data_IF_795562026204
#
_entry.id   IF_795562026204
#
_cell.length_a   1.000
_cell.length_b   1.000
_cell.length_c   1.000
_cell.angle_alpha   90.00
_cell.angle_beta   90.00
_cell.angle_gamma   90.00
#
_symmetry.space_group_name_H-M   'P 1'
#
loop_
_entity.id
_entity.type
_entity.pdbx_description
1 polymer ?
#
# COMPACT_ATOMS: atom_id res chain seq x y z
N UNK A 1 18.74 12.84 36.08
CA UNK A 1 17.82 13.48 36.10
C UNK A 1 17.82 13.69 35.04
N UNK A 2 16.27 12.81 34.79
CA UNK A 2 15.64 12.99 33.51
C UNK A 2 15.75 14.72 33.03
N UNK A 3 16.09 14.85 31.77
CA UNK A 3 15.84 16.32 31.10
C UNK A 3 14.40 16.66 31.41
N UNK A 4 13.98 17.65 31.42
CA UNK A 4 12.56 18.19 31.37
C UNK A 4 12.19 17.96 29.67
N UNK A 5 10.81 17.12 29.46
CA UNK A 5 10.87 16.51 28.20
C UNK A 5 9.53 17.58 28.04
N UNK A 6 9.33 18.21 26.61
CA UNK A 6 7.92 18.68 26.41
C UNK A 6 6.58 18.20 26.91
N UNK A 7 7.02 16.56 26.51
CA UNK A 7 5.69 15.60 26.36
C UNK A 7 5.89 14.21 26.27
N UNK A 8 5.35 13.32 26.56
CA UNK A 8 5.97 11.72 26.13
C UNK A 8 4.46 11.26 25.61
N UNK A 9 5.32 10.30 24.64
CA UNK A 9 4.48 9.56 23.32
C UNK A 9 4.69 8.25 23.02
N UNK A 10 3.50 7.48 23.16
CA UNK A 10 3.96 5.64 22.57
C UNK A 10 3.53 5.89 21.04
N UNK A 11 4.31 5.02 20.59
CA UNK A 11 4.49 4.83 19.17
C UNK A 11 4.26 3.87 18.53
N UNK A 12 3.25 3.28 18.04
CA UNK A 12 3.35 1.68 17.60
C UNK A 12 2.40 1.76 16.16
N UNK A 13 2.88 0.88 15.39
CA UNK A 13 2.82 0.22 14.05
C UNK A 13 1.47 -0.71 14.62
N UNK A 14 0.47 -0.91 14.58
CA UNK A 14 -0.45 -1.81 14.88
C UNK A 14 -0.30 -3.59 14.93
N UNK A 15 -1.04 -4.05 15.17
CA UNK A 15 -0.96 -5.45 15.02
C UNK A 15 -1.12 -6.08 13.39
N UNK A 16 -0.40 -7.09 13.25
CA UNK A 16 -0.30 -7.73 11.89
C UNK A 16 0.62 -6.54 10.71
N UNK A 17 0.71 -5.22 11.13
CA UNK A 17 1.55 -4.49 10.26
C UNK A 17 3.02 -4.59 10.35
N UNK A 18 3.65 -4.35 9.05
CA UNK A 18 5.00 -4.41 9.35
C UNK A 18 5.64 -3.29 9.10
N UNK A 19 5.20 -2.16 8.27
CA UNK A 19 5.38 -0.82 7.57
C UNK A 19 5.65 0.11 8.79
N UNK A 20 6.67 0.96 8.77
CA UNK A 20 7.16 1.81 9.63
C UNK A 20 7.51 3.14 9.69
N UNK A 21 7.97 3.09 8.42
CA UNK A 21 8.96 4.49 7.60
C UNK A 21 8.12 6.00 8.21
N UNK A 22 6.66 5.89 7.74
CA UNK A 22 5.81 7.02 8.96
C UNK A 22 6.15 7.20 10.56
N UNK A 23 5.86 6.13 10.73
CA UNK A 23 5.64 6.12 12.39
C UNK A 23 7.53 6.69 12.64
N UNK A 24 8.46 5.44 12.15
CA UNK A 24 10.03 6.05 12.65
C UNK A 24 10.36 7.50 11.98
N UNK A 25 9.23 7.94 10.98
CA UNK A 25 9.71 9.49 10.68
C UNK A 25 9.30 10.58 11.90
N UNK A 26 8.19 10.25 12.40
CA UNK A 26 7.43 11.11 13.46
C UNK A 26 8.29 11.06 14.93
N UNK A 27 8.67 9.58 15.24
CA UNK A 27 9.85 9.81 16.07
C UNK A 27 10.67 10.32 16.15
N UNK A 28 11.78 10.16 15.05
CA UNK A 28 12.62 11.63 14.51
C UNK A 28 12.19 12.61 15.21
N UNK A 29 11.04 13.16 13.85
CA UNK A 29 10.72 14.52 14.02
C UNK A 29 10.41 15.09 16.11
N UNK A 30 9.50 14.08 16.56
CA UNK A 30 8.95 14.47 18.02
C UNK A 30 10.53 14.37 19.03
N UNK A 31 11.48 13.43 18.29
CA UNK A 31 12.39 12.95 19.33
C UNK A 31 13.42 14.75 19.14
N UNK A 32 13.41 15.21 18.34
CA UNK A 32 14.61 16.15 17.90
C UNK A 32 13.67 17.55 18.49
N UNK A 33 12.33 17.26 18.79
CA UNK A 33 11.27 18.52 19.10
C UNK A 33 11.56 18.29 20.35
N UNK A 34 12.35 17.81 20.96
CA UNK A 34 11.89 17.59 22.63
C UNK A 34 11.17 16.88 23.45
N UNK A 35 10.56 15.91 22.41
CA UNK A 35 9.47 14.84 23.03
C UNK A 35 10.15 13.61 23.37
N UNK A 36 9.80 13.20 24.65
CA UNK A 36 10.41 11.39 24.68
C UNK A 36 9.09 10.86 24.39
N UNK A 37 10.22 9.87 23.15
CA UNK A 37 8.97 8.96 22.38
C UNK A 37 9.18 7.73 22.83
N UNK A 38 8.30 6.55 22.97
CA UNK A 38 8.33 5.24 23.36
C UNK A 38 8.11 4.79 22.21
N UNK A 39 8.67 3.90 21.35
CA UNK A 39 8.26 3.64 19.89
C UNK A 39 8.65 1.88 20.45
N UNK A 40 7.53 1.40 19.96
CA UNK A 40 7.07 -0.05 20.48
C UNK A 40 7.71 -0.89 19.09
N UNK A 41 7.82 -0.51 17.84
CA UNK A 41 8.00 -1.16 16.97
C UNK A 41 6.64 -1.06 15.99
N UNK A 42 6.86 -2.27 15.20
CA UNK A 42 5.92 -3.26 14.01
C UNK A 42 5.16 -4.36 15.10
N UNK A 43 3.99 -4.50 14.47
CA UNK A 43 3.07 -5.35 14.86
C UNK A 43 2.69 -5.41 16.45
N UNK A 44 2.36 -4.06 17.42
CA UNK A 44 2.02 -4.49 18.16
C UNK A 44 0.89 -4.69 18.81
N UNK A 45 0.23 -5.59 19.34
CA UNK A 45 -0.93 -5.84 20.06
C UNK A 45 -1.25 -4.17 21.18
N UNK A 46 -2.49 -4.09 20.71
CA UNK A 46 -2.92 -2.93 22.08
C UNK A 46 -2.94 -3.40 23.46
N UNK A 47 -2.64 -4.20 23.95
CA UNK A 47 -2.11 -4.94 25.25
C UNK A 47 -1.13 -4.03 25.63
N UNK A 48 -0.03 -4.66 24.69
CA UNK A 48 1.08 -3.87 24.91
C UNK A 48 1.58 -2.07 24.70
N UNK A 49 0.39 -1.54 23.79
CA UNK A 49 0.23 0.06 23.63
C UNK A 49 -0.45 0.29 25.11
N UNK A 50 -1.03 0.08 25.47
CA UNK A 50 -2.05 0.38 27.14
C UNK A 50 -1.01 0.13 27.99
N UNK A 51 -0.21 -1.07 28.34
CA UNK A 51 0.61 -1.23 29.03
C UNK A 51 2.11 -0.17 29.14
N UNK A 52 2.57 0.00 27.94
CA UNK A 52 3.48 1.18 27.81
C UNK A 52 3.17 2.37 28.19
N UNK A 53 2.21 2.91 27.49
CA UNK A 53 0.75 3.99 28.29
C UNK A 53 1.00 4.04 29.45
N UNK A 54 0.70 3.46 30.27
CA UNK A 54 0.89 3.10 31.57
C UNK A 54 2.17 3.04 32.17
N UNK A 55 2.95 2.83 31.85
CA UNK A 55 4.46 2.49 32.63
C UNK A 55 5.03 3.72 32.53
N UNK A 56 5.01 4.43 31.49
CA UNK A 56 5.98 5.57 30.52
C UNK A 56 4.84 6.74 31.18
N UNK A 57 3.80 6.69 31.61
CA UNK A 57 2.83 7.77 31.68
C UNK A 57 2.65 8.67 30.46
N UNK A 58 2.28 8.17 29.41
CA UNK A 58 2.56 8.85 28.64
C UNK A 58 1.12 9.81 28.13
N UNK A 59 1.70 10.71 27.71
CA UNK A 59 0.36 12.05 27.59
C UNK A 59 -0.36 11.87 26.35
N UNK A 60 0.35 11.30 25.19
CA UNK A 60 -0.32 10.82 23.86
C UNK A 60 0.12 9.54 23.25
N UNK A 61 -1.36 8.59 22.51
CA UNK A 61 -0.75 7.35 21.95
C UNK A 61 -0.54 7.73 20.14
N UNK A 62 0.25 7.17 19.51
CA UNK A 62 0.26 7.32 18.12
C UNK A 62 0.19 5.70 17.56
N UNK A 63 -0.84 5.40 16.70
CA UNK A 63 -0.85 4.30 15.66
C UNK A 63 -0.63 4.65 14.63
N UNK A 64 0.29 4.05 13.92
CA UNK A 64 0.11 3.50 12.52
C UNK A 64 -0.06 2.59 11.43
N UNK A 65 -0.68 2.45 9.90
CA UNK A 65 -0.96 1.41 9.62
C UNK A 65 -0.70 1.73 7.98
N UNK A 66 -0.28 1.06 7.45
CA UNK A 66 -0.11 1.17 5.71
C UNK A 66 -1.34 0.50 4.63
N UNK A 67 -2.06 -0.25 5.31
CA UNK A 67 -3.40 -0.79 4.44
C UNK A 67 -4.32 -0.66 5.20
N UNK A 68 -5.69 -1.09 4.67
CA UNK A 68 -6.78 -0.98 4.99
C UNK A 68 -7.27 -1.84 6.17
N UNK A 69 -6.65 -3.08 5.92
CA UNK A 69 -6.85 -3.92 7.57
C UNK A 69 -6.38 -3.33 8.34
N UNK A 70 -5.47 -2.76 8.42
CA UNK A 70 -4.35 -2.15 9.96
C UNK A 70 -5.73 -0.61 10.43
N UNK A 71 -6.38 -0.06 9.23
CA UNK A 71 -7.31 0.71 9.96
C UNK A 71 -8.61 0.09 10.58
N UNK A 72 -8.88 -1.21 10.48
CA UNK A 72 -9.85 -1.65 11.15
C UNK A 72 -9.13 -1.85 12.43
N UNK A 73 -7.37 -2.23 12.63
CA UNK A 73 -6.93 -3.32 13.83
C UNK A 73 -6.90 -1.52 14.54
N UNK A 74 -7.13 -0.26 14.01
CA UNK A 74 -6.76 1.09 14.74
C UNK A 74 -8.13 1.40 15.50
N UNK A 75 -9.83 0.54 14.65
CA UNK A 75 -10.58 1.10 15.19
C UNK A 75 -11.23 0.10 16.48
N UNK A 76 -10.67 -1.08 16.45
CA UNK A 76 -10.73 -2.32 17.22
C UNK A 76 -10.09 -1.98 18.61
N UNK A 77 -8.26 -1.15 18.40
CA UNK A 77 -7.86 -0.87 19.55
C UNK A 77 -8.84 0.47 20.29
N UNK A 78 -9.25 1.40 19.09
CA UNK A 78 -9.99 3.00 19.84
C UNK A 78 -11.25 2.15 20.76
N UNK A 79 -12.26 0.88 20.23
CA UNK A 79 -13.22 0.25 21.16
C UNK A 79 -12.70 -0.17 22.64
N UNK A 80 -11.61 -0.91 22.17
CA UNK A 80 -10.68 -1.44 23.75
C UNK A 80 -10.19 -0.95 24.70
N UNK A 81 -9.47 0.45 24.26
CA UNK A 81 -9.22 1.77 25.31
C UNK A 81 -9.93 2.23 25.58
N UNK A 82 -11.48 2.97 24.75
CA UNK A 82 -12.97 3.39 25.17
C UNK A 82 -13.84 2.63 26.68
N UNK A 83 -13.86 0.99 25.98
CA UNK A 83 -14.39 0.17 26.93
C UNK A 83 -13.09 -0.30 28.58
N UNK A 84 -11.83 0.45 28.44
CA UNK A 84 -11.24 0.34 29.52
C UNK A 84 -11.46 1.51 30.21
N UNK A 85 -12.10 2.66 29.92
CA UNK A 85 -12.11 4.01 30.02
C UNK A 85 -10.74 4.57 30.08
N UNK A 86 -9.74 4.67 28.94
CA UNK A 86 -8.75 5.25 28.79
C UNK A 86 -8.65 6.39 27.87
N UNK A 87 -8.75 7.50 28.15
CA UNK A 87 -8.72 8.98 27.69
C UNK A 87 -8.07 9.93 27.18
N UNK A 88 -7.00 8.87 26.91
CA UNK A 88 -5.28 9.57 26.35
C UNK A 88 -5.34 9.80 25.36
N UNK A 89 -5.28 11.13 25.03
CA UNK A 89 -5.12 11.64 23.04
C UNK A 89 -4.60 10.74 22.33
N UNK A 90 -5.37 10.40 21.25
CA UNK A 90 -4.74 9.44 20.24
C UNK A 90 -4.55 10.35 18.96
N UNK A 91 -3.01 9.74 18.47
CA UNK A 91 -2.91 10.37 16.82
C UNK A 91 -3.11 8.74 16.07
N UNK A 92 -4.26 9.40 15.36
CA UNK A 92 -3.84 8.11 14.24
C UNK A 92 -2.90 8.28 12.42
N UNK A 93 -2.77 7.84 11.70
CA UNK A 93 -1.67 7.98 11.14
C UNK A 93 -1.15 6.58 9.99
N UNK A 94 -0.70 7.26 8.91
CA UNK A 94 -0.26 5.99 7.87
C UNK A 94 -1.60 6.15 6.29
N UNK A 95 -0.70 5.79 5.43
CA UNK A 95 -1.59 5.53 4.21
C UNK A 95 -3.06 5.49 4.05
N UNK A 96 -3.37 4.17 4.21
CA UNK A 96 -4.45 3.78 3.96
C UNK A 96 -5.71 4.66 5.00
N UNK A 97 -5.57 5.65 6.20
CA UNK A 97 -5.97 6.22 6.69
C UNK A 97 -6.52 7.51 6.32
N UNK A 98 -7.70 7.30 5.94
CA UNK A 98 -7.97 8.92 5.35
C UNK A 98 -8.76 10.00 6.28
N UNK A 99 -8.24 11.43 6.33
CA UNK A 99 -8.66 11.97 7.71
C UNK A 99 -9.99 11.78 7.91
N UNK A 100 -10.73 12.35 6.56
CA UNK A 100 -12.37 12.17 6.89
C UNK A 100 -12.76 10.95 8.04
N UNK A 101 -12.00 9.46 7.42
CA UNK A 101 -13.17 8.64 8.32
C UNK A 101 -12.37 8.33 9.96
N UNK A 102 -11.35 9.31 10.08
CA UNK A 102 -10.37 9.47 11.26
C UNK A 102 -11.46 10.19 12.31
N UNK A 103 -11.43 11.71 10.95
CA UNK A 103 -12.54 12.84 11.94
C UNK A 103 -13.69 12.30 11.86
N UNK A 104 -14.44 11.90 11.27
CA UNK A 104 -15.75 11.85 10.99
C UNK A 104 -16.23 10.76 12.20
N UNK A 105 -15.75 9.22 12.19
CA UNK A 105 -16.71 8.33 12.80
C UNK A 105 -15.49 7.77 13.89
N UNK A 106 -14.22 7.80 13.88
CA UNK A 106 -13.15 7.30 14.68
C UNK A 106 -12.96 7.89 15.71
N UNK A 107 -13.17 9.43 15.92
CA UNK A 107 -13.17 10.34 16.22
C UNK A 107 -14.22 10.04 17.65
N UNK A 108 -16.00 10.01 17.04
CA UNK A 108 -16.87 9.86 17.77
C UNK A 108 -17.31 8.35 18.35
N UNK A 109 -16.51 7.42 18.10
CA UNK A 109 -16.28 6.18 18.70
C UNK A 109 -15.39 6.32 19.89
N UNK A 110 -14.02 6.71 20.18
CA UNK A 110 -13.43 7.03 21.17
C UNK A 110 -13.92 7.57 22.28
N UNK A 111 -14.66 9.21 21.77
CA UNK A 111 -15.30 10.06 22.76
C UNK A 111 -16.10 9.65 23.77
N UNK A 112 -16.75 8.81 23.37
CA UNK A 112 -17.42 8.27 24.23
C UNK A 112 -16.55 7.66 25.94
N UNK A 113 -15.54 7.60 25.83
CA UNK A 113 -14.35 7.55 26.85
C UNK A 113 -14.05 8.86 27.45
N UNK A 114 -14.07 9.73 26.75
CA UNK A 114 -13.74 11.37 27.10
C UNK A 114 -12.73 11.29 26.61
N UNK A 115 -12.10 10.32 25.67
CA UNK A 115 -10.70 10.81 24.77
C UNK A 115 -10.86 11.65 23.11
N UNK A 116 -9.76 12.03 22.95
CA UNK A 116 -9.87 12.60 21.87
C UNK A 116 -9.03 11.89 20.62
N UNK A 117 -9.41 12.13 19.21
CA UNK A 117 -8.76 10.98 18.56
C UNK A 117 -8.44 12.33 17.31
N UNK A 118 -6.59 12.56 16.91
CA UNK A 118 -6.41 13.48 15.96
C UNK A 118 -5.92 12.54 14.53
N UNK A 119 -6.22 12.97 13.51
CA UNK A 119 -5.26 12.60 12.19
C UNK A 119 -4.40 13.30 11.78
N UNK A 120 -3.20 12.50 11.71
CA UNK A 120 -2.09 12.99 11.34
C UNK A 120 -1.52 12.75 10.21
N UNK A 121 -1.42 14.10 8.96
CA UNK A 121 -0.78 13.05 7.61
C UNK A 121 0.47 13.02 7.17
N UNK A 122 1.37 13.65 8.09
CA UNK A 122 2.65 13.35 8.22
C UNK A 122 3.50 14.10 9.61
N UNK A 123 4.37 13.50 9.61
CA UNK A 123 5.39 13.66 10.86
C UNK A 123 5.19 15.16 11.13
N UNK A 124 5.35 16.24 10.49
CA UNK A 124 5.15 17.76 10.98
C UNK A 124 4.29 18.24 11.15
N UNK A 125 2.59 17.44 10.73
CA UNK A 125 1.28 17.46 11.17
C UNK A 125 1.29 16.61 12.60
N UNK A 126 2.11 15.33 13.02
CA UNK A 126 2.27 15.47 14.09
C UNK A 126 2.57 15.54 15.63
N UNK A 127 3.97 16.34 15.15
CA UNK A 127 4.54 16.98 15.71
C UNK A 127 3.46 18.70 15.94
N UNK A 128 3.14 19.15 15.18
CA UNK A 128 1.89 20.23 15.71
C UNK A 128 0.68 19.43 16.63
N UNK A 129 0.31 18.63 16.15
CA UNK A 129 -0.83 17.80 17.00
C UNK A 129 -0.10 17.70 18.84
N UNK A 130 0.86 17.12 18.47
CA UNK A 130 1.47 17.10 19.78
C UNK A 130 1.86 18.16 20.70
N UNK A 131 2.18 19.78 20.60
CA UNK A 131 2.80 21.08 20.40
C UNK A 131 1.35 21.57 21.10
N UNK A 132 -0.22 21.23 20.07
CA UNK A 132 -1.63 21.63 20.67
C UNK A 132 -1.78 20.66 22.02
N UNK A 133 -1.87 19.41 21.83
CA UNK A 133 -1.80 18.64 23.04
C UNK A 133 -1.31 19.09 24.16
N UNK A 134 0.02 18.99 24.44
CA UNK A 134 0.83 19.65 25.27
C UNK A 134 0.42 21.03 26.09
N UNK A 135 0.26 22.15 24.85
CA UNK A 135 -0.35 23.36 25.14
C UNK A 135 -1.86 23.32 25.86
N UNK A 136 -2.48 22.64 26.08
CA UNK A 136 -4.04 22.10 26.19
C UNK A 136 -4.55 23.03 25.44
N UNK A 137 -4.52 23.31 24.13
CA UNK A 137 -5.22 24.17 22.79
C UNK A 137 -5.96 22.62 22.31
N UNK A 138 -6.27 21.93 22.64
CA UNK A 138 -7.30 20.57 21.78
C UNK A 138 -8.54 21.00 21.40
N UNK A 139 -9.11 22.28 22.07
CA UNK A 139 -10.00 22.74 21.24
C UNK A 139 -10.29 23.76 19.96
N UNK A 140 -8.81 23.82 19.71
CA UNK A 140 -8.42 24.85 18.21
C UNK A 140 -8.21 23.88 17.69
N UNK A 141 -8.09 22.46 17.82
CA UNK A 141 -7.79 21.45 17.18
C UNK A 141 -9.30 20.39 16.28
N UNK A 142 -10.19 20.96 17.80
CA UNK A 142 -11.48 20.21 17.57
C UNK A 142 -12.31 21.25 16.78
N UNK A 143 -12.25 22.40 16.86
CA UNK A 143 -12.85 23.43 16.09
C UNK A 143 -12.44 23.53 14.53
N UNK A 144 -11.30 22.79 14.20
CA UNK A 144 -10.32 22.77 13.13
C UNK A 144 -11.12 21.69 11.97
N UNK A 145 -11.28 20.95 12.96
CA UNK A 145 -11.89 19.80 12.72
C UNK A 145 -13.71 19.78 12.37
N UNK A 146 -14.36 20.64 12.97
CA UNK A 146 -16.03 21.01 13.19
C UNK A 146 -15.89 21.75 11.72
N UNK A 147 -15.02 22.51 11.72
CA UNK A 147 -15.20 23.44 10.31
C UNK A 147 -14.86 22.81 9.23
N UNK A 148 -14.66 21.57 9.42
CA UNK A 148 -13.53 20.93 7.91
C UNK A 148 -15.13 19.93 7.46
N UNK A 149 -15.61 19.08 8.33
CA UNK A 149 -16.54 18.19 8.24
C UNK A 149 -17.66 19.02 7.83
N UNK A 150 -18.17 20.68 8.83
CA UNK A 150 -19.08 21.14 7.88
C UNK A 150 -19.52 21.72 6.41
N UNK A 151 -17.55 22.03 6.18
CA UNK A 151 -17.69 22.25 4.65
C UNK A 151 -17.81 21.03 4.05
N UNK A 152 -17.17 19.83 4.43
CA UNK A 152 -17.62 18.75 3.40
C UNK A 152 -19.00 18.56 3.37
N UNK A 153 -20.01 18.24 4.47
CA UNK A 153 -21.06 17.78 4.26
C UNK A 153 -22.16 18.94 3.99
N UNK A 154 -21.86 20.17 3.67
CA UNK A 154 -22.24 21.16 2.47
C UNK A 154 -22.05 21.43 1.18
N UNK A 155 -20.83 20.83 0.67
CA UNK A 155 -19.95 20.30 -0.35
C UNK A 155 -20.94 18.87 -1.42
N UNK A 156 -21.42 17.38 0.19
CA UNK A 156 -21.83 16.55 -0.74
C UNK A 156 -23.35 17.26 -0.68
N UNK A 157 -24.10 17.54 -0.01
CA UNK A 157 -25.55 18.09 0.00
C UNK A 157 -25.49 18.88 -1.35
N UNK A 158 -24.67 19.96 -1.62
CA UNK A 158 -24.64 20.38 -3.35
C UNK A 158 -24.70 19.45 -4.45
N UNK A 159 -23.66 18.88 -4.24
CA UNK A 159 -23.23 17.44 -5.19
C UNK A 159 -24.52 16.57 -5.30
N UNK A 160 -25.19 16.26 -4.10
CA UNK A 160 -26.61 15.87 -4.22
C UNK A 160 -27.58 16.25 -4.46
N UNK A 161 -27.48 18.13 -4.22
CA UNK A 161 -28.16 18.55 -4.93
C UNK A 161 -28.66 18.97 -6.68
N UNK A 162 -27.21 18.30 -6.78
CA UNK A 162 -26.90 18.62 -8.49
C UNK A 162 -27.25 17.08 -8.94
N UNK A 163 -26.82 16.19 -8.48
CA UNK A 163 -27.13 14.83 -9.27
C UNK A 163 -28.38 14.52 -9.32
N UNK A 164 -29.74 15.14 -8.24
CA UNK A 164 -30.78 14.96 -8.05
C UNK A 164 -31.45 15.57 -9.63
N UNK A 165 -31.03 16.49 -9.63
CA UNK A 165 -31.68 17.90 -10.27
C UNK A 165 -31.22 16.26 -11.99
N UNK A 166 -29.96 16.32 -12.48
CA UNK A 166 -29.29 15.46 -13.06
C UNK A 166 -30.26 14.14 -13.24
N UNK A 167 -30.44 12.94 -12.16
CA UNK A 167 -31.77 12.29 -12.12
C UNK A 167 -33.20 12.78 -12.44
N UNK A 168 -33.68 13.53 -12.41
CA UNK A 168 -34.76 14.18 -12.62
C UNK A 168 -34.72 14.39 -14.11
N UNK A 169 -33.81 15.23 -15.02
CA UNK A 169 -33.56 15.47 -15.88
C UNK A 169 -33.46 13.95 -16.93
N UNK A 170 -33.15 13.01 -16.53
CA UNK A 170 -32.90 11.30 -17.23
C UNK A 170 -34.21 10.68 -16.89
N UNK A 171 -34.53 10.81 -15.71
CA UNK A 171 -35.73 10.53 -15.40
C UNK A 171 -37.70 10.86 -16.64
N UNK A 172 -37.22 12.32 -16.51
CA UNK A 172 -38.16 12.73 -17.40
C UNK A 172 -38.16 12.42 -18.87
N UNK A 173 -36.42 11.70 -19.09
CA UNK A 173 -36.75 11.13 -20.79
C UNK A 173 -36.86 9.62 -20.45
N UNK A 174 -36.67 9.01 -19.32
CA UNK A 174 -37.00 6.94 -18.84
C UNK A 174 -38.96 7.48 -18.97
N UNK A 175 -39.23 8.26 -18.68
CA UNK A 175 -40.67 8.47 -18.18
C UNK A 175 -41.68 7.99 -19.95
N UNK A 176 -40.59 8.47 -20.95
CA UNK A 176 -41.13 7.75 -22.18
C UNK A 176 -40.59 6.22 -22.84
N UNK A 177 -39.77 5.76 -22.10
CA UNK A 177 -39.97 4.29 -22.50
C UNK A 177 -40.05 3.15 -21.24
N UNK A 178 -41.25 2.80 -21.45
CA UNK A 178 -42.10 1.78 -20.56
C UNK A 178 -41.03 1.23 -19.28
N UNK A 179 -41.84 0.90 -18.03
CA UNK A 179 -40.88 0.29 -17.29
C UNK A 179 -41.12 -1.29 -16.61
N UNK A 180 -40.23 -1.89 -16.76
CA UNK A 180 -40.17 -3.49 -16.19
C UNK A 180 -39.41 -3.09 -14.78
N UNK A 181 -39.84 -4.25 -14.07
CA UNK A 181 -38.88 -4.35 -12.62
C UNK A 181 -37.60 -5.17 -13.25
N UNK A 182 -36.44 -4.92 -13.06
CA UNK A 182 -35.10 -5.13 -13.37
C UNK A 182 -34.58 -6.48 -12.22
N UNK A 183 -34.81 -7.58 -12.47
CA UNK A 183 -33.47 -8.60 -11.48
C UNK A 183 -32.72 -7.93 -11.55
N UNK A 184 -31.62 -7.82 -10.83
CA UNK A 184 -30.39 -7.54 -10.59
C UNK A 184 -29.46 -8.22 -11.28
N UNK A 185 -29.49 -8.22 -13.03
CA UNK A 185 -28.54 -9.08 -13.68
C UNK A 185 -27.54 -8.87 -13.29
N UNK A 186 -26.35 -9.65 -12.76
CA UNK A 186 -24.81 -9.50 -12.40
C UNK A 186 -23.83 -9.19 -13.93
N UNK A 187 -24.45 -7.99 -14.47
CA UNK A 187 -23.35 -7.46 -15.50
C UNK A 187 -21.76 -7.29 -15.77
N UNK A 188 -21.09 -8.59 -16.87
CA UNK A 188 -19.94 -8.62 -17.44
C UNK A 188 -19.55 -7.33 -17.68
N UNK A 189 -18.09 -6.60 -17.50
CA UNK A 189 -17.51 -5.64 -18.22
C UNK A 189 -17.48 -6.32 -19.84
N UNK A 190 -17.29 -5.23 -20.44
CA UNK A 190 -17.32 -5.05 -22.55
C UNK A 190 -16.03 -4.82 -22.47
N UNK A 191 -15.23 -5.51 -21.84
CA UNK A 191 -13.04 -6.12 -22.42
C UNK A 191 -13.45 -7.05 -23.17
N UNK A 192 -12.75 -7.41 -24.52
CA UNK A 192 -12.15 -8.43 -25.23
C UNK A 192 -12.24 -9.30 -25.01
N UNK A 193 -12.74 -10.31 -25.39
CA UNK A 193 -13.03 -11.81 -25.59
C UNK A 193 -11.94 -12.68 -26.14
N UNK A 194 -12.08 -12.20 -27.39
CA UNK A 194 -11.45 -12.77 -29.07
C UNK A 194 -9.72 -12.66 -28.58
N UNK A 195 -9.24 -11.94 -27.55
CA UNK A 195 -7.91 -11.93 -27.07
C UNK A 195 -7.37 -13.10 -27.27
N UNK A 196 -5.91 -13.40 -27.86
CA UNK A 196 -5.20 -14.04 -28.08
C UNK A 196 -4.34 -14.56 -26.70
N UNK A 197 -4.32 -15.80 -26.36
CA UNK A 197 -3.63 -16.33 -25.43
C UNK A 197 -2.18 -16.23 -25.65
N UNK A 198 -1.37 -15.92 -24.63
CA UNK A 198 0.00 -16.00 -24.91
C UNK A 198 0.83 -17.39 -24.44
N UNK A 199 1.67 -17.69 -25.60
CA UNK A 199 2.28 -18.80 -25.20
C UNK A 199 3.48 -18.32 -23.44
N UNK A 200 3.53 -19.39 -22.63
CA UNK A 200 4.67 -18.93 -22.16
C UNK A 200 5.83 -20.09 -21.82
N UNK A 201 6.85 -19.93 -21.76
CA UNK A 201 8.13 -20.59 -21.60
C UNK A 201 8.23 -21.82 -20.61
N UNK A 202 7.38 -21.94 -19.36
CA UNK A 202 7.11 -23.15 -18.97
C UNK A 202 5.97 -22.71 -17.92
N UNK A 203 5.06 -23.96 -17.28
CA UNK A 203 3.88 -23.73 -16.44
C UNK A 203 4.54 -24.39 -14.63
N UNK A 204 3.84 -23.59 -13.70
CA UNK A 204 4.36 -23.92 -12.67
C UNK A 204 5.00 -22.94 -12.01
N UNK A 205 6.26 -22.77 -11.04
CA UNK A 205 6.91 -21.68 -10.37
C UNK A 205 7.95 -22.00 -10.95
N UNK A 206 9.62 -21.11 -10.69
CA UNK A 206 10.64 -20.63 -10.76
C UNK A 206 11.27 -19.91 -9.70
N UNK A 207 12.49 -20.26 -9.08
CA UNK A 207 13.28 -19.26 -8.39
C UNK A 207 14.03 -18.86 -9.34
N UNK A 208 14.83 -17.39 -8.77
CA UNK A 208 15.41 -16.54 -9.66
C UNK A 208 16.30 -15.33 -8.16
N UNK A 209 17.33 -15.63 -7.82
CA UNK A 209 18.11 -15.09 -6.86
C UNK A 209 19.97 -14.85 -7.01
N UNK A 210 20.23 -14.60 -8.62
CA UNK A 210 21.53 -14.36 -9.37
C UNK A 210 21.27 -12.89 -10.02
N UNK A 211 20.30 -11.94 -9.54
CA UNK A 211 19.78 -10.90 -10.28
C UNK A 211 21.03 -9.45 -10.11
N UNK A 212 21.39 -9.24 -10.92
CA UNK A 212 22.64 -7.90 -11.16
C UNK A 212 21.95 -7.19 -10.34
N UNK A 213 22.70 -6.25 -9.58
CA UNK A 213 22.24 -5.11 -9.01
C UNK A 213 22.07 -4.15 -9.65
N UNK A 214 23.13 -3.95 -10.82
CA UNK A 214 23.09 -2.46 -11.83
C UNK A 214 22.12 -3.08 -13.02
N UNK A 215 21.37 -4.02 -12.76
CA UNK A 215 20.12 -3.99 -14.18
C UNK A 215 19.38 -3.96 -13.13
N UNK A 216 18.85 -4.16 -11.94
CA UNK A 216 17.65 -3.42 -11.00
C UNK A 216 17.73 -1.84 -10.45
N UNK A 217 19.16 -1.14 -10.45
CA UNK A 217 19.16 -0.15 -10.75
C UNK A 217 18.46 1.26 -11.66
N UNK A 218 18.29 0.49 -12.43
CA UNK A 218 17.79 0.97 -14.07
C UNK A 218 16.58 1.40 -14.11
N UNK A 219 15.86 0.56 -13.19
CA UNK A 219 14.67 0.12 -12.53
C UNK A 219 14.22 1.26 -11.43
N UNK A 220 14.96 1.62 -10.90
CA UNK A 220 14.47 2.41 -9.62
C UNK A 220 13.66 3.61 -10.14
N UNK A 221 12.62 3.79 -9.37
CA UNK A 221 12.00 5.15 -9.78
C UNK A 221 12.39 6.39 -8.84
N UNK A 222 13.92 6.94 -9.11
CA UNK A 222 14.13 8.05 -8.92
C UNK A 222 12.89 9.12 -8.34
N UNK A 223 12.13 9.47 -9.12
CA UNK A 223 10.98 9.83 -8.54
C UNK A 223 10.48 9.71 -7.28
N UNK A 224 10.06 9.02 -6.99
CA UNK A 224 9.52 8.20 -5.56
C UNK A 224 10.60 8.05 -4.80
N UNK A 225 11.86 7.75 -4.94
CA UNK A 225 13.03 7.57 -4.24
C UNK A 225 12.88 8.98 -3.51
N UNK A 226 13.18 9.93 -4.46
CA UNK A 226 13.83 10.87 -3.88
C UNK A 226 12.52 12.59 -3.54
N UNK A 227 11.51 12.33 -3.64
CA UNK A 227 10.44 12.92 -3.19
C UNK A 227 9.84 12.02 -2.03
N UNK A 228 9.43 10.78 -2.27
CA UNK A 228 8.73 10.67 -1.19
C UNK A 228 9.09 9.59 -0.42
N UNK A 229 10.48 8.41 -0.26
CA UNK A 229 11.17 8.37 0.66
C UNK A 229 12.10 9.68 1.62
N UNK A 230 12.96 9.92 0.65
CA UNK A 230 13.92 11.14 1.10
C UNK A 230 13.49 12.25 1.15
N UNK A 231 12.23 12.70 0.69
CA UNK A 231 11.96 13.80 1.56
C UNK A 231 12.71 15.20 0.42
N UNK A 232 13.23 15.05 -0.08
CA UNK A 232 13.50 15.94 -1.23
C UNK A 232 12.93 16.46 -1.82
N UNK A 233 11.54 17.03 -1.67
CA UNK A 233 10.42 18.02 -2.42
C UNK A 233 10.90 18.91 -2.70
N UNK A 234 10.46 19.73 -3.70
CA UNK A 234 10.90 21.13 -4.69
C UNK A 234 10.37 21.99 -3.65
N UNK A 235 9.24 22.26 -2.74
CA UNK A 235 9.06 22.95 -1.68
C UNK A 235 8.59 24.60 -2.43
N UNK A 236 9.59 25.53 -2.04
CA UNK A 236 9.38 26.94 -2.46
C UNK A 236 10.96 27.07 -3.01
N UNK A 237 12.12 25.88 -3.78
CA UNK A 237 13.23 26.52 -4.25
C UNK A 237 12.26 26.73 -5.91
N UNK A 238 12.91 27.41 -6.75
CA UNK A 238 12.84 27.58 -8.19
C UNK A 238 13.17 26.30 -8.97
N UNK A 239 12.69 25.88 -10.24
CA UNK A 239 13.10 24.87 -10.74
C UNK A 239 14.61 24.62 -10.87
N UNK A 240 15.36 25.62 -11.21
CA UNK A 240 17.05 25.59 -11.58
C UNK A 240 17.43 25.52 -9.70
N UNK A 241 17.07 25.87 -9.12
CA UNK A 241 17.73 25.28 -7.99
C UNK A 241 17.26 24.00 -7.28
N UNK A 242 16.36 23.74 -7.34
CA UNK A 242 15.85 22.17 -7.26
C UNK A 242 16.58 21.11 -8.54
N UNK A 243 16.82 21.87 -9.60
CA UNK A 243 17.40 20.85 -10.39
C UNK A 243 19.52 20.97 -9.92
N UNK A 244 19.51 21.79 -9.16
CA UNK A 244 20.82 22.14 -8.70
C UNK A 244 21.23 21.05 -7.24
N UNK A 245 19.78 21.52 -6.55
CA UNK A 245 19.94 20.49 -5.53
C UNK A 245 19.87 18.71 -6.07
N UNK A 246 19.47 18.71 -6.78
CA UNK A 246 18.98 16.89 -7.01
C UNK A 246 20.69 16.76 -7.49
N UNK A 247 21.04 17.44 -8.96
CA UNK A 247 22.58 16.93 -9.60
C UNK A 247 24.07 17.09 -8.27
N UNK A 248 23.72 17.97 -7.73
CA UNK A 248 24.50 18.48 -6.64
C UNK A 248 24.49 17.66 -5.59
N UNK A 249 24.00 17.03 -5.43
CA UNK A 249 23.45 16.34 -3.56
C UNK A 249 22.69 14.88 -3.36
N UNK A 250 21.21 15.04 -4.38
CA UNK A 250 20.53 13.56 -4.34
C UNK A 250 21.61 12.14 -5.08
N UNK A 251 21.53 12.93 -6.29
CA UNK A 251 21.91 12.29 -7.40
C UNK A 251 23.42 11.35 -6.65
N UNK A 252 24.30 12.18 -6.37
CA UNK A 252 26.04 12.11 -5.63
C UNK A 252 25.44 10.40 -4.64
N UNK A 253 24.16 10.74 -3.52
CA UNK A 253 24.15 10.42 -2.56
C UNK A 253 23.24 8.83 -2.74
N UNK A 254 22.39 9.03 -4.01
CA UNK A 254 22.01 7.96 -5.15
C UNK A 254 22.97 6.99 -5.23
N UNK A 255 24.06 6.94 -6.29
CA UNK A 255 25.13 6.80 -6.75
C UNK A 255 26.35 6.18 -5.23
N UNK A 256 26.14 6.36 -4.14
CA UNK A 256 26.84 6.33 -3.29
C UNK A 256 26.00 5.12 -2.42
N UNK A 257 24.72 5.09 -2.28
CA UNK A 257 23.72 3.73 -1.49
C UNK A 257 23.80 3.08 -3.18
N UNK A 258 23.65 2.86 -3.96
CA UNK A 258 24.35 1.80 -4.58
C UNK A 258 25.68 1.10 -4.63
N UNK A 259 26.81 1.93 -4.37
CA UNK A 259 27.76 1.23 -4.62
C UNK A 259 28.11 1.03 -3.38
N UNK A 260 27.81 1.21 -2.17
CA UNK A 260 27.58 0.88 -0.84
C UNK A 260 26.75 -1.03 -0.45
N UNK A 261 25.79 -0.74 -1.14
CA UNK A 261 24.75 -1.48 -1.24
C UNK A 261 25.71 -3.09 -2.34
N UNK A 262 26.22 -2.65 -3.26
CA UNK A 262 26.99 -4.02 -3.84
C UNK A 262 28.48 -3.87 -2.48
N UNK A 263 28.90 -3.00 -2.38
CA UNK A 263 30.29 -3.78 -1.75
C UNK A 263 29.96 -4.00 -0.18
N UNK A 264 28.71 -3.97 0.36
CA UNK A 264 28.32 -4.51 1.63
C UNK A 264 27.35 -5.83 1.60
N UNK A 265 26.92 -5.74 0.56
CA UNK A 265 25.74 -6.74 -0.16
C UNK A 265 24.76 -6.86 0.71
N UNK A 266 24.15 -5.33 0.44
CA UNK A 266 22.89 -4.99 1.70
C UNK A 266 21.71 -5.60 1.39
N UNK A 267 22.00 -5.80 -0.16
CA UNK A 267 20.53 -5.93 -1.07
C UNK A 267 20.43 -7.22 -1.78
N UNK A 268 19.90 -8.51 -1.53
CA UNK A 268 20.16 -9.79 -2.14
C UNK A 268 18.36 -9.73 -2.72
N UNK A 269 18.73 -9.00 -4.25
CA UNK A 269 17.31 -9.25 -4.91
C UNK A 269 17.12 -10.72 -5.83
N UNK A 270 16.19 -10.85 -4.37
CA UNK A 270 15.45 -12.93 -5.35
C UNK A 270 13.84 -12.49 -6.05
N UNK A 271 13.80 -13.69 -6.24
CA UNK A 271 11.93 -13.53 -6.53
C UNK A 271 11.87 -15.09 -7.09
N UNK A 272 10.51 -15.44 -6.61
CA UNK A 272 9.84 -16.67 -7.45
C UNK A 272 8.55 -15.95 -8.00
N UNK A 273 8.38 -16.95 -9.08
CA UNK A 273 7.12 -16.49 -10.45
C UNK A 273 6.86 -18.07 -11.15
N UNK A 274 5.75 -17.87 -12.01
CA UNK A 274 5.28 -18.76 -12.20
C UNK A 274 4.27 -17.98 -13.27
N UNK A 275 3.62 -19.11 -14.06
CA UNK A 275 2.73 -19.63 -15.07
C UNK A 275 1.59 -20.47 -14.43
N UNK A 276 0.40 -20.27 -14.67
CA UNK A 276 -0.82 -21.15 -14.61
C UNK A 276 -1.52 -21.29 -15.32
N UNK A 277 -2.20 -22.45 -16.12
CA UNK A 277 -3.58 -21.99 -16.60
C UNK A 277 -4.66 -22.33 -15.75
N UNK A 278 -5.55 -21.07 -16.50
CA UNK A 278 -6.83 -20.39 -15.63
C UNK A 278 -7.59 -20.44 -16.71
N UNK A 279 -8.96 -20.30 -15.95
CA UNK A 279 -10.01 -19.59 -16.86
C UNK A 279 -10.82 -18.87 -15.71
N UNK A 280 -12.17 -17.97 -16.36
CA UNK A 280 -12.50 -17.38 -15.41
C UNK A 280 -14.31 -17.92 -15.59
N UNK A 281 -14.70 -17.88 -13.96
CA UNK A 281 -15.89 -18.56 -13.98
C UNK A 281 -16.55 -17.38 -13.14
N UNK A 282 -17.79 -16.46 -13.86
CA UNK A 282 -17.92 -14.78 -13.08
C UNK A 282 -16.59 -14.40 -12.83
N UNK A 283 -16.56 -13.69 -11.35
CA UNK A 283 -15.99 -12.87 -10.56
C UNK A 283 -14.70 -13.91 -10.12
N UNK A 284 -14.92 -15.10 -10.17
CA UNK A 284 -13.96 -15.99 -9.80
C UNK A 284 -12.74 -16.20 -10.80
N UNK A 285 -11.11 -16.40 -10.33
CA UNK A 285 -10.31 -17.14 -11.23
C UNK A 285 -9.77 -18.46 -11.12
N UNK A 286 -10.21 -19.53 -11.45
CA UNK A 286 -9.71 -21.07 -11.16
C UNK A 286 -8.16 -21.04 -11.90
N UNK A 287 -7.46 -21.49 -11.07
CA UNK A 287 -5.94 -22.19 -11.66
C UNK A 287 -6.40 -23.46 -11.83
N UNK A 288 -5.56 -24.14 -12.04
CA UNK A 288 -4.92 -25.69 -12.68
C UNK A 288 -3.95 -25.91 -12.48
N UNK A 289 -3.56 -27.32 -12.18
CA UNK A 289 -2.58 -27.95 -11.77
C UNK A 289 -1.88 -27.93 -13.14
N UNK A 290 -0.13 -27.23 -13.61
CA UNK A 290 0.16 -27.34 -14.34
C UNK A 290 0.53 -28.87 -15.04
N UNK A 291 0.95 -29.92 -13.97
CA UNK A 291 0.80 -31.47 -14.54
C UNK A 291 -0.28 -31.87 -15.16
N UNK A 292 -1.78 -31.42 -14.54
CA UNK A 292 -2.67 -32.04 -15.30
C UNK A 292 -4.21 -30.35 -15.29
N UNK A 293 -4.22 -29.99 -16.11
CA UNK A 293 -4.84 -28.69 -16.51
C UNK A 293 -6.46 -29.10 -16.57
N UNK A 294 -7.26 -30.51 -15.62
CA UNK A 294 -8.40 -30.95 -15.38
C UNK A 294 -8.47 -30.71 -14.46
N UNK A 295 -7.80 -30.63 -13.36
CA UNK A 295 -7.22 -30.23 -12.14
C UNK A 295 -7.40 -29.20 -11.16
N UNK A 296 -8.57 -28.51 -10.61
CA UNK A 296 -8.43 -27.39 -9.93
C UNK A 296 -7.64 -27.10 -8.91
N UNK A 297 -6.67 -26.41 -8.57
CA UNK A 297 -5.63 -26.44 -7.36
C UNK A 297 -5.88 -25.10 -6.53
N UNK A 298 -6.33 -23.98 -7.02
CA UNK A 298 -6.78 -22.69 -6.73
C UNK A 298 -7.64 -21.85 -7.27
N UNK A 299 -8.26 -21.00 -6.26
CA UNK A 299 -9.67 -20.04 -6.71
C UNK A 299 -8.89 -18.58 -6.29
N UNK A 300 -9.25 -17.55 -6.97
CA UNK A 300 -9.16 -16.38 -6.18
C UNK A 300 -10.53 -15.85 -6.99
N UNK A 301 -11.42 -14.81 -6.09
CA UNK A 301 -12.19 -14.10 -6.43
C UNK A 301 -12.47 -12.65 -6.22
N UNK A 302 -12.88 -12.20 -7.48
CA UNK A 302 -12.32 -10.74 -7.11
C UNK A 302 -13.47 -9.61 -7.24
N UNK A 303 -13.36 -8.78 -6.59
CA UNK A 303 -14.76 -7.84 -6.65
C UNK A 303 -14.95 -7.07 -8.09
N UNK A 304 -16.22 -6.73 -8.11
CA UNK A 304 -16.67 -6.64 -9.28
C UNK A 304 -16.93 -4.43 -9.34
N UNK A 305 -16.46 -3.63 -10.19
CA UNK A 305 -16.95 -2.70 -10.04
C UNK A 305 -18.27 -1.96 -10.15
N UNK A 306 -19.26 -1.17 -9.15
CA UNK A 306 -20.10 -0.64 -9.44
C UNK A 306 -20.37 0.99 -10.57
N UNK A 307 -21.40 0.83 -11.53
CA UNK A 307 -21.68 1.49 -11.56
C UNK A 307 -21.49 2.16 -13.19
N UNK A 308 -19.66 1.57 -13.47
CA UNK A 308 -18.71 2.01 -13.97
C UNK A 308 -18.89 0.78 -15.55
N UNK A 309 -17.89 0.41 -15.73
CA UNK A 309 -17.03 -0.21 -16.99
C UNK A 309 -17.60 -1.81 -16.17
N UNK A 310 -17.96 -2.15 -15.17
CA UNK A 310 -18.32 -3.45 -14.64
C UNK A 310 -16.87 -4.03 -14.60
N UNK A 311 -15.61 -3.35 -14.17
CA UNK A 311 -14.86 -4.31 -14.38
C UNK A 311 -14.27 -5.33 -13.29
N UNK A 312 -13.65 -6.43 -13.58
CA UNK A 312 -13.59 -7.35 -12.59
C UNK A 312 -12.03 -7.91 -13.43
N UNK A 313 -11.07 -8.27 -12.13
CA UNK A 313 -9.95 -9.09 -12.61
C UNK A 313 -10.09 -10.22 -13.58
N UNK A 314 -10.83 -11.04 -13.19
CA UNK A 314 -11.40 -12.31 -14.19
C UNK A 314 -11.74 -12.37 -15.14
N UNK A 315 -12.32 -11.20 -15.68
CA UNK A 315 -13.21 -10.69 -16.65
C UNK A 315 -12.06 -11.16 -18.24
N UNK A 316 -10.83 -10.47 -17.61
CA UNK A 316 -9.38 -9.88 -18.71
C UNK A 316 -9.16 -11.71 -18.88
N UNK A 317 -9.60 -12.81 -18.51
CA UNK A 317 -9.31 -14.19 -19.09
C UNK A 317 -10.60 -15.18 -19.76
N UNK A 318 -10.21 -15.82 -20.45
CA UNK A 318 -10.87 -16.80 -21.06
C UNK A 318 -11.85 -17.53 -20.20
N UNK A 319 -13.21 -18.06 -20.30
CA UNK A 319 -13.97 -17.84 -19.05
C UNK A 319 -13.86 -20.10 -19.55
N UNK A 320 -14.50 -20.42 -18.40
CA UNK A 320 -14.41 -21.84 -18.61
C UNK A 320 -15.47 -22.75 -19.80
N UNK A 321 -16.39 -21.69 -20.02
CA UNK A 321 -17.09 -22.39 -21.35
C UNK A 321 -16.40 -22.12 -22.78
N UNK A 322 -15.35 -21.45 -22.34
CA UNK A 322 -14.54 -20.91 -24.23
C UNK A 322 -14.25 -21.95 -24.62
N UNK A 323 -14.05 -23.03 -24.39
CA UNK A 323 -13.28 -24.21 -24.50
C UNK A 323 -11.79 -24.15 -24.71
N UNK A 324 -11.09 -23.27 -24.22
CA UNK A 324 -9.68 -23.13 -23.89
C UNK A 324 -9.04 -22.49 -22.98
N UNK A 325 -8.28 -23.05 -22.51
CA UNK A 325 -6.91 -22.57 -20.70
C UNK A 325 -6.48 -21.24 -21.69
N UNK A 326 -6.90 -20.21 -20.60
CA UNK A 326 -6.07 -18.98 -20.40
C UNK A 326 -5.11 -18.88 -19.57
N UNK A 327 -4.06 -18.17 -19.22
CA UNK A 327 -2.89 -18.12 -18.52
C UNK A 327 -2.55 -16.97 -17.64
N UNK A 328 -2.39 -17.02 -16.20
CA UNK A 328 -2.31 -15.93 -15.55
C UNK A 328 -0.75 -16.56 -14.53
N UNK A 329 -0.08 -15.06 -14.43
CA UNK A 329 1.79 -15.21 -14.48
C UNK A 329 1.58 -14.22 -12.60
N UNK A 330 2.05 -15.22 -11.97
CA UNK A 330 2.36 -14.71 -10.75
C UNK A 330 3.72 -14.75 -10.20
N UNK A 331 3.83 -13.41 -9.39
CA UNK A 331 4.90 -12.85 -8.77
C UNK A 331 5.16 -12.20 -7.60
N UNK A 332 6.32 -13.23 -6.61
CA UNK A 332 6.67 -12.64 -5.34
C UNK A 332 8.16 -12.07 -5.44
N UNK A 333 8.21 -11.07 -5.23
CA UNK A 333 9.99 -10.33 -4.82
C UNK A 333 10.22 -10.33 -3.75
N UNK A 334 11.90 -10.18 -3.65
CA UNK A 334 12.01 -9.29 -2.08
C UNK A 334 14.10 -8.90 -2.65
N UNK A 335 14.23 -7.83 -1.83
CA UNK A 335 15.53 -7.57 -1.42
C UNK A 335 16.24 -7.76 -0.29
N UNK A 336 15.90 -8.87 -0.06
CA UNK A 336 16.12 -9.84 1.49
C UNK A 336 16.45 -9.41 2.38
N UNK A 337 16.23 -10.10 3.28
CA UNK A 337 15.93 -9.80 5.01
C UNK A 337 17.23 -8.11 5.34
N UNK A 338 18.45 -8.78 4.54
CA UNK A 338 19.93 -7.78 5.19
C UNK A 338 19.39 -6.19 5.50
N UNK A 339 18.72 -6.16 4.45
CA UNK A 339 18.22 -4.13 4.52
C UNK A 339 17.66 -4.14 5.31
N UNK A 340 16.70 -4.46 5.78
CA UNK A 340 15.85 -4.35 7.28
C UNK A 340 16.63 -4.57 8.61
N UNK A 341 17.76 -5.88 8.74
CA UNK A 341 18.28 -5.72 9.86
C UNK A 341 19.29 -4.48 9.76
N UNK A 342 20.01 -3.89 8.67
CA UNK A 342 20.78 -3.01 8.91
C UNK A 342 20.21 -1.35 9.04
N UNK A 343 18.31 -1.79 8.83
CA UNK A 343 17.81 -0.22 8.82
C UNK A 343 17.55 -0.17 10.34
N UNK A 344 17.29 -1.52 10.92
CA UNK A 344 16.92 -1.83 12.55
C UNK A 344 18.27 -1.39 12.99
N UNK A 345 19.36 -1.39 12.76
CA UNK A 345 20.76 -1.41 13.42
C UNK A 345 20.91 0.47 13.32
N UNK A 346 20.92 0.81 12.30
CA UNK A 346 20.96 2.61 11.83
C UNK A 346 20.01 3.36 13.13
N UNK A 347 18.87 2.71 13.27
CA UNK A 347 17.60 3.47 13.61
C UNK A 347 17.92 3.51 15.65
N UNK A 348 18.54 2.14 15.83
CA UNK A 348 18.86 2.36 17.29
C UNK A 348 20.03 3.02 17.53
N UNK A 349 21.36 2.68 16.72
CA UNK A 349 22.15 3.39 16.96
C UNK A 349 22.32 5.34 16.73
N UNK A 350 20.98 6.06 16.49
CA UNK A 350 20.28 7.31 15.92
C UNK A 350 20.68 7.59 14.75
N UNK A 351 21.44 6.88 14.15
CA UNK A 351 21.48 6.95 12.55
C UNK A 351 20.46 7.46 11.44
N UNK A 352 19.47 8.24 12.05
CA UNK A 352 18.15 8.31 11.29
C UNK A 352 18.30 8.82 10.37
N UNK A 353 19.24 9.87 9.14
CA UNK A 353 19.65 9.89 8.21
C UNK A 353 19.77 9.05 7.45
N UNK A 354 21.02 7.89 7.81
CA UNK A 354 21.10 6.90 7.47
C UNK A 354 20.03 6.17 6.99
N UNK A 355 19.61 5.65 8.03
CA UNK A 355 17.90 4.60 8.34
C UNK A 355 17.22 5.08 6.82
N UNK A 356 16.72 6.25 7.14
CA UNK A 356 16.10 7.01 6.32
C UNK A 356 16.05 6.82 4.33
N UNK A 357 17.40 6.66 4.23
CA UNK A 357 17.94 6.76 2.94
C UNK A 357 18.12 5.31 2.78
N UNK A 358 18.90 4.69 3.47
CA UNK A 358 19.14 3.10 3.17
C UNK A 358 17.19 2.20 2.82
N UNK A 359 16.42 2.43 4.05
CA UNK A 359 15.39 2.00 4.06
C UNK A 359 14.77 2.53 2.72
N UNK A 360 14.48 3.85 2.41
CA UNK A 360 13.78 4.19 1.25
C UNK A 360 14.16 3.33 -0.17
N UNK A 361 15.78 3.07 -0.14
CA UNK A 361 16.60 2.86 -1.20
C UNK A 361 16.02 1.27 -1.07
N UNK A 362 15.77 0.95 -0.48
CA UNK A 362 15.71 -0.90 -0.07
C UNK A 362 14.21 -1.08 -0.76
N UNK A 363 13.30 -0.18 -0.25
CA UNK A 363 11.55 -0.55 -0.76
C UNK A 363 11.82 0.44 -2.37
N UNK A 364 12.33 1.32 -3.07
CA UNK A 364 12.54 1.19 -4.08
C UNK A 364 13.27 0.17 -5.14
N UNK A 365 14.29 -0.23 -4.48
CA UNK A 365 14.78 -1.60 -4.61
C UNK A 365 13.78 -3.07 -4.88
N UNK A 366 12.80 -3.06 -4.21
CA UNK A 366 11.73 -3.98 -3.75
C UNK A 366 10.69 -4.02 -5.67
N UNK A 367 10.55 -2.37 -5.52
CA UNK A 367 9.43 -2.16 -6.37
C UNK A 367 10.29 -2.14 -7.83
N UNK A 368 11.83 -1.78 -7.96
CA UNK A 368 12.50 -2.01 -9.34
C UNK A 368 12.14 -3.31 -9.73
N UNK A 369 12.37 -4.42 -9.00
CA UNK A 369 12.49 -5.93 -9.11
C UNK A 369 11.66 -6.17 -9.47
N UNK A 370 10.39 -5.59 -9.13
CA UNK A 370 9.25 -6.06 -9.62
C UNK A 370 8.86 -5.35 -10.84
N UNK A 371 8.95 -4.60 -10.86
CA UNK A 371 8.85 -3.80 -12.77
C UNK A 371 9.87 -4.46 -13.24
N UNK A 372 11.40 -4.73 -13.25
CA UNK A 372 11.84 -5.29 -14.03
C UNK A 372 11.43 -6.68 -14.27
N UNK A 373 10.79 -7.28 -13.33
CA UNK A 373 10.32 -9.01 -14.01
C UNK A 373 9.18 -8.53 -14.43
N UNK A 374 8.23 -8.11 -14.01
CA UNK A 374 7.40 -7.48 -15.03
C UNK A 374 7.48 -7.43 -16.13
N UNK A 375 8.56 -6.73 -16.66
CA UNK A 375 8.59 -6.54 -18.48
C UNK A 375 9.54 -7.83 -18.35
N UNK A 376 10.52 -8.67 -18.01
CA UNK A 376 10.80 -10.24 -18.41
C UNK A 376 9.79 -11.03 -18.70
N UNK A 377 8.71 -10.86 -17.89
CA UNK A 377 7.52 -11.82 -17.87
C UNK A 377 6.42 -11.40 -19.02
N UNK A 378 6.50 -10.18 -19.72
CA UNK A 378 5.96 -10.31 -21.05
C UNK A 378 6.74 -10.45 -22.38
N UNK A 379 7.90 -10.09 -22.20
CA UNK A 379 8.93 -10.69 -23.25
C UNK A 379 8.57 -12.16 -23.18
N UNK A 380 8.53 -13.16 -21.78
CA UNK A 380 8.81 -14.36 -21.75
C UNK A 380 7.02 -14.66 -22.77
N UNK A 381 6.06 -14.15 -22.16
CA UNK A 381 4.53 -14.05 -23.29
C UNK A 381 4.59 -13.44 -24.33
N UNK A 382 5.43 -12.81 -25.12
CA UNK A 382 5.81 -12.39 -26.38
C UNK A 382 4.99 -10.95 -26.32
N UNK A 383 4.81 -10.34 -25.67
CA UNK A 383 3.29 -9.03 -25.56
C UNK A 383 4.35 -7.74 -25.20
N UNK A 384 5.53 -7.63 -25.45
CA UNK A 384 6.65 -6.80 -25.10
C UNK A 384 6.28 -5.50 -26.11
N UNK A 385 5.93 -5.36 -27.17
CA UNK A 385 5.81 -4.98 -28.51
C UNK A 385 4.98 -3.79 -27.90
N UNK A 386 4.25 -3.63 -27.03
CA UNK A 386 3.70 -2.28 -26.87
C UNK A 386 4.18 -1.40 -25.42
N UNK A 387 5.59 -2.34 -25.12
CA UNK A 387 6.20 -1.48 -23.96
C UNK A 387 6.76 0.07 -24.83
N UNK A 388 7.32 0.73 -23.42
CA UNK A 388 7.32 2.37 -23.75
C UNK A 388 9.13 2.36 -24.12
N UNK A 389 9.62 2.74 -24.81
CA UNK A 389 11.56 2.66 -25.09
C UNK A 389 11.70 3.65 -23.94
N UNK A 390 10.74 4.39 -23.52
CA UNK A 390 11.23 5.33 -21.91
C UNK A 390 10.96 4.19 -20.70
N UNK A 391 11.86 3.82 -19.80
CA UNK A 391 11.59 2.58 -18.61
C UNK A 391 10.82 3.49 -17.71
N UNK A 392 10.86 4.72 -17.67
CA UNK A 392 9.72 5.97 -16.82
C UNK A 392 8.38 5.42 -16.93
N UNK A 393 8.10 5.67 -18.24
CA UNK A 393 6.68 5.54 -18.68
C UNK A 393 6.03 4.15 -18.48
N UNK A 394 6.92 2.96 -17.97
CA UNK A 394 5.82 1.93 -17.77
C UNK A 394 5.85 1.98 -16.12
N UNK A 395 6.08 2.76 -15.35
CA UNK A 395 5.57 2.81 -13.71
C UNK A 395 4.41 3.52 -14.05
N UNK A 396 3.77 3.97 -15.43
CA UNK A 396 2.44 4.35 -15.82
C UNK A 396 1.68 3.70 -16.25
N UNK A 397 2.19 2.74 -16.42
CA UNK A 397 1.47 1.10 -17.10
C UNK A 397 1.06 1.45 -18.85
N UNK A 398 2.60 2.17 -19.71
CA UNK A 398 2.44 2.20 -20.99
C UNK A 398 3.49 0.98 -21.10
N UNK A 399 2.39 0.02 -21.39
CA UNK A 399 3.01 -1.41 -21.98
C UNK A 399 1.60 -2.21 -22.03
N UNK A 400 1.12 -2.94 -22.76
CA UNK A 400 0.16 -4.42 -22.96
C UNK A 400 0.24 -5.05 -21.51
N UNK A 401 -1.14 -5.32 -20.85
CA UNK A 401 -0.98 -5.81 -19.69
C UNK A 401 -1.55 -5.47 -18.06
N UNK A 402 -1.03 -5.64 -17.09
CA UNK A 402 -1.18 -4.99 -15.64
C UNK A 402 -0.56 -5.92 -14.71
N UNK A 403 -0.38 -5.90 -13.92
CA UNK A 403 0.43 -6.42 -12.64
C UNK A 403 -0.68 -5.96 -11.23
N UNK A 404 -1.70 -6.96 -10.60
CA UNK A 404 -2.28 -6.10 -9.27
C UNK A 404 -2.11 -7.12 -7.76
N UNK A 405 -1.88 -6.36 -7.30
CA UNK A 405 -1.28 -6.85 -5.75
C UNK A 405 -2.26 -6.62 -5.14
N UNK A 406 -2.60 -7.71 -3.79
CA UNK A 406 -3.43 -7.74 -3.15
C UNK A 406 -3.44 -6.18 -1.94
N UNK A 407 -4.38 -6.29 -1.62
CA UNK A 407 -4.44 -4.79 -0.82
C UNK A 407 -5.02 -3.73 -1.61
N UNK A 408 -4.38 -3.64 -2.90
CA UNK A 408 -5.02 -2.39 -4.06
C UNK A 408 -6.17 -2.64 -4.11
N UNK A 409 -6.82 -1.70 -4.82
CA UNK A 409 -8.65 -1.48 -4.94
C UNK A 409 -9.09 -2.41 -6.22
N UNK A 410 -7.86 -3.08 -6.72
CA UNK A 410 -9.02 -4.05 -7.97
C UNK A 410 -8.76 -5.22 -7.23
N UNK A 411 -8.11 -5.51 -6.26
CA UNK A 411 -8.30 -7.09 -5.42
C UNK A 411 -7.64 -7.24 -4.00
N UNK A 412 -8.93 -6.21 -2.80
CA UNK A 412 -8.17 -5.57 -1.90
C UNK A 412 -8.15 -6.72 -0.92
N UNK A 413 -8.86 -7.51 -1.20
CA UNK A 413 -8.33 -8.93 -0.07
C UNK A 413 -7.05 -9.00 0.34
N UNK A 414 -6.65 -8.78 1.32
CA UNK A 414 -4.99 -9.40 1.19
C UNK A 414 -4.46 -10.80 1.70
N UNK A 415 -5.56 -11.53 2.42
CA UNK A 415 -5.71 -12.87 2.40
C UNK A 415 -5.65 -13.91 1.22
N UNK A 416 -6.04 -13.32 0.11
CA UNK A 416 -5.21 -14.13 -1.40
C UNK A 416 -4.00 -14.52 -1.49
N UNK A 417 -3.04 -13.36 -0.49
CA UNK A 417 -1.64 -13.10 -0.50
C UNK A 417 -1.65 -15.16 -0.32
N UNK A 418 -1.97 -15.77 0.81
CA UNK A 418 -1.71 -16.90 1.28
C UNK A 418 -1.97 -17.96 -0.23
N UNK A 419 -3.14 -17.61 -1.06
CA UNK A 419 -3.25 -18.05 -1.37
C UNK A 419 -2.12 -18.18 -3.30
N UNK A 420 -1.28 -16.95 -3.14
CA UNK A 420 -0.26 -16.66 -3.92
C UNK A 420 1.05 -17.67 -3.31
N UNK A 421 1.13 -17.38 -1.98
CA UNK A 421 2.24 -18.13 -1.21
C UNK A 421 2.36 -20.44 -1.07
N UNK A 422 0.69 -20.57 -1.74
CA UNK A 422 0.79 -21.67 -1.72
C UNK A 422 1.17 -22.41 -3.30
N UNK A 423 0.78 -21.36 -4.15
CA UNK A 423 1.10 -21.91 -5.51
C UNK A 423 2.81 -21.70 -5.48
N UNK A 424 3.36 -20.22 -5.12
CA UNK A 424 4.68 -20.06 -5.56
C UNK A 424 5.65 -20.43 -4.45
N UNK A 425 5.33 -20.67 -3.27
CA UNK A 425 6.46 -20.98 -2.04
C UNK A 425 7.61 -19.92 -2.45
N UNK A 426 6.96 -18.33 -1.89
CA UNK A 426 8.09 -17.55 -1.71
C UNK A 426 8.98 -17.63 -0.63
N UNK A 427 8.51 -18.81 0.43
CA UNK A 427 9.67 -18.97 1.40
C UNK A 427 11.08 -19.48 0.74
N UNK A 428 11.15 -19.72 -0.64
CA UNK A 428 12.17 -20.35 -0.79
C UNK A 428 13.03 -19.18 -1.16
N UNK A 429 12.40 -17.75 -1.52
CA UNK A 429 13.52 -16.38 -1.28
C UNK A 429 13.73 -16.17 0.29
N UNK A 430 12.87 -16.47 1.22
CA UNK A 430 13.15 -16.02 2.81
C UNK A 430 12.04 -15.25 2.96
N UNK A 431 10.85 -15.42 2.00
CA UNK A 431 9.39 -14.29 2.39
C UNK A 431 8.49 -15.24 2.79
N UNK A 432 7.66 -14.63 3.79
CA UNK A 432 6.97 -14.96 5.10
C UNK A 432 5.58 -14.06 4.74
N UNK A 433 4.34 -14.77 5.66
CA UNK A 433 3.39 -14.00 5.97
C UNK A 433 3.46 -13.85 7.38
N UNK A 434 2.88 -12.41 7.85
CA UNK A 434 2.60 -12.09 8.99
C UNK A 434 0.89 -12.56 9.18
N UNK A 435 0.64 -12.38 10.39
CA UNK A 435 -0.88 -12.87 10.91
C UNK A 435 -1.85 -11.90 9.60
N UNK A 436 -1.56 -10.71 9.54
CA UNK A 436 -2.54 -10.06 8.67
C UNK A 436 -1.90 -10.36 7.01
N UNK A 437 -1.53 -10.91 6.94
CA UNK A 437 -1.02 -11.38 5.15
C UNK A 437 -0.29 -10.47 4.72
N UNK A 438 0.31 -9.81 5.48
CA UNK A 438 1.56 -8.97 5.07
C UNK A 438 2.59 -10.01 4.62
N UNK A 439 3.87 -9.27 3.65
CA UNK A 439 4.62 -10.10 3.34
C UNK A 439 6.31 -9.19 4.21
N UNK A 440 6.48 -10.25 4.64
CA UNK A 440 7.92 -10.34 5.70
C UNK A 440 9.09 -11.28 5.40
N UNK A 441 10.38 -10.21 4.49
CA UNK A 441 10.56 -8.77 4.28
C UNK A 441 10.21 -8.09 3.92
N UNK A 442 9.18 -6.46 4.83
CA UNK A 442 8.52 -5.09 4.26
C UNK A 442 8.91 -4.90 3.07
N UNK A 443 10.50 -5.61 2.23
CA UNK A 443 10.75 -4.69 1.07
C UNK A 443 10.46 -5.92 0.26
N UNK A 444 10.20 -6.35 -0.19
CA UNK A 444 8.85 -7.12 -0.85
C UNK A 444 7.71 -6.54 -1.15
N UNK A 445 7.02 -7.49 -2.77
CA UNK A 445 6.24 -7.11 -3.10
C UNK A 445 5.37 -8.54 -4.49
N UNK A 446 4.37 -8.40 -4.20
CA UNK A 446 3.50 -9.85 -4.79
C UNK A 446 2.57 -9.14 -5.70
N UNK A 447 2.05 -9.91 -6.79
CA UNK A 447 1.20 -9.60 -7.87
C UNK A 447 0.77 -10.76 -8.37
N UNK A 448 -0.04 -10.69 -8.72
CA UNK A 448 -1.12 -11.54 -10.08
C UNK A 448 -0.60 -10.48 -11.70
N UNK A 449 -0.04 -11.62 -12.49
CA UNK A 449 -0.06 -10.67 -13.90
C UNK A 449 -1.58 -11.18 -14.71
N UNK A 450 -1.81 -10.08 -15.49
CA UNK A 450 -2.40 -10.31 -16.43
C UNK A 450 -2.84 -9.59 -17.73
N UNK A 451 -2.13 -10.74 -19.11
CA UNK A 451 -1.95 -10.36 -20.37
C UNK A 451 -2.32 -9.36 -21.14
N UNK A 452 -3.74 -8.98 -21.05
CA UNK A 452 -4.77 -8.41 -21.35
C UNK A 452 -4.59 -7.59 -21.97
N UNK A 453 -4.49 -6.93 -23.29
CA UNK A 453 -4.47 -5.65 -23.46
C UNK A 453 -5.41 -4.42 -22.89
N UNK A 454 -6.75 -4.59 -22.43
CA UNK A 454 -7.00 -4.07 -21.80
C UNK A 454 -7.15 -3.91 -20.48
N UNK A 455 -6.71 -4.42 -19.59
CA UNK A 455 -6.11 -4.68 -18.34
C UNK A 455 -5.25 -3.41 -18.00
N UNK A 456 -5.61 -2.18 -16.81
CA UNK A 456 -5.35 -1.60 -16.24
C UNK A 456 -5.54 -1.23 -14.95
N UNK A 457 -5.47 -0.30 -13.96
CA UNK A 457 -5.17 -0.35 -12.57
C UNK A 457 -6.74 0.33 -13.09
N UNK A 458 -7.73 -0.18 -12.35
CA UNK A 458 -9.06 0.31 -11.59
C UNK A 458 -9.23 -0.17 -9.88
N UNK A 459 -10.33 0.74 -9.77
CA UNK A 459 -10.99 0.79 -8.39
C UNK A 459 -12.27 0.26 -8.42
N UNK A 460 -12.30 -0.69 -7.63
CA UNK A 460 -13.45 -1.19 -7.33
C UNK A 460 -14.70 -0.71 -6.91
#
# INVERSE_FOLDING_TARGET
>A
AEGDTKGRIVLATVKGDVHDIGKNLVDIILTNNGYTVINLGIKQPISDIIKACEEHNADAIGMSGLLVKSVNVMEDNLKEMAGRGIDVPILLGGAALSRHYCESYLRNLYAEAGGKVYHGKDAFEGLRLMDHIMAGKTDTLDQEIEDRLTKRADAEEKIEAAKAKDRQKQEAGAAAAGGGTAVVEVVRSDVATDVKVPTVPFVGSKVVDDIPLDELVGYVNRIALYRGQWQFKKGRLSDAEYDKLITGTVDPLFDAMVEDAKKNRTLHPALVYGYYPCNSDGEDLILYDPEDDSREIERFSFPRQDGKKHLCISDFFKRVDSGEKDVIGLTCVTVGQKVSEVTRKLFAEDKYQDYLYLHGFGVECAEALAEYWHKRVREEMGIDDQDAEDPRKLFTQHYRGSRYSFGYPACPDLSDEEKLFRLLEPERIGCTLTESYEIEPEQSTSCIVVHHPEAKYFNV
#
